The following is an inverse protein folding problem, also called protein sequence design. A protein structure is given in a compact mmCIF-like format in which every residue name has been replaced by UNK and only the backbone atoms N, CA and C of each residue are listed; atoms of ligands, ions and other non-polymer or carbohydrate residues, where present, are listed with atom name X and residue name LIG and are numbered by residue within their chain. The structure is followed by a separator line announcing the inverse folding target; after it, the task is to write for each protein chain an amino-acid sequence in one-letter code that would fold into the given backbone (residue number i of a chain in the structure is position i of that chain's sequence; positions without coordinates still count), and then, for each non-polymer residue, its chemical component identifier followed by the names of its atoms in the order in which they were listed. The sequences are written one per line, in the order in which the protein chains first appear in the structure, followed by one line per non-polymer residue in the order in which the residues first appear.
data_IF_157346190602
#
_entry.id   IF_157346190602
#
_cell.length_a   1.000
_cell.length_b   1.000
_cell.length_c   1.000
_cell.angle_alpha   90.00
_cell.angle_beta   90.00
_cell.angle_gamma   90.00
#
_symmetry.space_group_name_H-M   'P 1'
#
loop_
_entity.id
_entity.type
_entity.pdbx_description
1 polymer ?
#
# COMPACT_ATOMS: atom_id res chain seq x y z
N UNK A 1 10.30 5.66 14.89
CA UNK A 1 9.24 5.16 15.37
C UNK A 1 9.39 4.79 16.39
N UNK A 2 8.28 5.04 17.15
CA UNK A 2 8.17 4.39 18.94
C UNK A 2 7.85 3.11 19.61
N UNK A 3 6.91 2.74 18.94
CA UNK A 3 6.32 1.58 18.68
C UNK A 3 5.76 0.78 17.35
N UNK A 4 5.67 -0.36 17.16
CA UNK A 4 4.50 -1.22 15.84
C UNK A 4 3.80 -2.32 16.21
N UNK A 5 2.56 -2.71 15.95
CA UNK A 5 2.11 -3.70 15.58
C UNK A 5 1.70 -4.54 14.51
N UNK A 6 1.63 -5.45 14.20
CA UNK A 6 2.02 -5.91 12.51
C UNK A 6 1.01 -7.35 13.09
N UNK A 7 0.40 -8.00 12.13
CA UNK A 7 0.18 -9.41 12.32
C UNK A 7 -0.14 -9.80 10.88
N UNK A 8 0.42 -11.06 10.56
CA UNK A 8 0.30 -11.95 9.65
C UNK A 8 -1.10 -12.84 9.22
N UNK A 9 -1.86 -12.83 10.22
CA UNK A 9 -3.30 -13.13 10.30
C UNK A 9 -3.84 -12.88 9.31
N UNK A 10 -4.63 -13.53 8.20
CA UNK A 10 -5.42 -13.50 7.25
C UNK A 10 -6.82 -12.78 8.15
N UNK A 11 -7.63 -12.08 7.58
CA UNK A 11 -9.20 -11.11 7.63
C UNK A 11 -8.48 -10.71 9.80
N UNK A 12 -8.06 -10.79 10.37
CA UNK A 12 -7.57 -9.83 11.33
C UNK A 12 -8.10 -8.90 11.49
N UNK A 13 -8.51 -7.88 10.05
CA UNK A 13 -8.39 -6.48 10.45
C UNK A 13 -9.22 -5.65 11.37
N UNK A 14 -10.63 -6.79 11.17
CA UNK A 14 -11.48 -6.18 12.30
C UNK A 14 -11.24 -6.06 13.52
N UNK A 15 -10.84 -6.82 13.62
CA UNK A 15 -10.43 -7.74 15.70
C UNK A 15 -9.51 -6.65 16.15
N UNK A 16 -8.39 -6.51 15.28
CA UNK A 16 -7.17 -6.69 15.98
C UNK A 16 -6.87 -5.25 15.89
N UNK A 17 -6.93 -4.30 14.67
CA UNK A 17 -6.70 -2.51 14.43
C UNK A 17 -6.77 -2.27 15.51
N UNK A 18 -8.17 -1.73 16.35
CA UNK A 18 -8.43 -0.92 17.38
C UNK A 18 -7.58 -1.40 18.54
N UNK A 19 -7.26 -3.19 18.60
CA UNK A 19 -6.48 -3.37 19.96
C UNK A 19 -4.97 -2.71 19.78
N UNK A 20 -4.49 -3.32 18.26
CA UNK A 20 -3.48 -2.54 17.84
C UNK A 20 -2.91 -1.04 18.28
N UNK A 21 -4.29 -0.15 18.22
CA UNK A 21 -3.63 1.20 18.75
C UNK A 21 -3.75 1.14 19.90
N UNK A 22 -4.71 1.06 20.38
CA UNK A 22 -4.72 0.77 22.29
C UNK A 22 -2.86 -0.01 22.86
N UNK A 23 -2.51 -0.47 22.23
CA UNK A 23 -1.07 -1.42 22.64
C UNK A 23 -0.06 -0.57 22.22
N UNK A 24 -0.01 0.19 20.82
CA UNK A 24 0.77 0.74 20.49
C UNK A 24 0.71 2.27 21.57
N UNK A 25 -0.43 3.32 21.93
CA UNK A 25 -0.57 4.18 22.84
C UNK A 25 0.32 3.61 24.16
N UNK A 26 -0.44 2.31 24.96
CA UNK A 26 0.01 2.03 25.93
C UNK A 26 1.40 2.08 26.18
N UNK A 27 2.39 1.20 25.42
CA UNK A 27 3.55 1.02 25.38
C UNK A 27 4.46 2.45 24.95
N UNK A 28 4.07 3.29 24.31
CA UNK A 28 4.67 4.32 24.11
C UNK A 28 4.41 5.30 25.60
N UNK A 29 3.68 5.04 26.49
CA UNK A 29 3.15 6.01 27.52
C UNK A 29 1.97 7.06 26.76
N UNK A 30 1.45 7.14 25.39
CA UNK A 30 0.87 8.13 25.15
C UNK A 30 -0.50 7.80 25.56
N UNK A 31 -1.48 8.91 25.30
CA UNK A 31 -2.42 9.16 25.47
C UNK A 31 -3.45 9.51 24.17
N UNK A 32 -4.46 8.94 23.74
CA UNK A 32 -5.01 9.54 22.30
C UNK A 32 -5.36 11.31 21.97
N UNK A 33 -5.51 11.88 23.01
CA UNK A 33 -5.29 13.43 23.29
C UNK A 33 -4.21 14.33 22.97
N UNK A 34 -3.23 13.02 22.67
CA UNK A 34 -1.64 13.91 23.03
C UNK A 34 -1.03 13.21 21.16
N UNK A 35 -2.25 12.92 20.27
CA UNK A 35 -2.00 12.69 18.71
C UNK A 35 -1.88 14.15 18.01
N UNK A 36 -1.36 14.43 17.17
CA UNK A 36 -1.21 15.50 16.44
C UNK A 36 -1.92 15.31 14.86
N UNK A 37 -1.89 13.42 14.47
CA UNK A 37 -2.58 13.65 13.18
C UNK A 37 -2.76 12.03 13.25
N UNK A 38 -3.84 11.44 12.38
CA UNK A 38 -3.89 9.78 11.78
C UNK A 38 -3.47 9.79 10.69
N UNK A 39 -2.62 8.95 10.80
CA UNK A 39 -2.02 8.62 9.11
C UNK A 39 -2.53 7.09 9.01
N UNK A 40 -3.46 7.09 7.33
CA UNK A 40 -3.60 5.72 7.08
C UNK A 40 -3.59 5.40 5.68
N UNK A 41 -3.52 3.99 5.52
CA UNK A 41 -3.07 3.54 4.01
C UNK A 41 -4.77 3.54 3.13
N UNK A 42 -4.65 4.59 2.37
CA UNK A 42 -5.91 4.91 1.85
C UNK A 42 -6.25 4.09 0.50
N UNK A 43 -5.17 3.17 0.12
CA UNK A 43 -5.25 2.06 -1.06
C UNK A 43 -4.63 2.18 -2.24
N UNK A 44 -4.26 1.56 -2.99
CA UNK A 44 -5.67 0.28 -3.43
C UNK A 44 -5.19 -0.54 -2.63
N UNK A 45 -6.45 -1.60 -2.19
CA UNK A 45 -5.83 -2.77 -1.48
C UNK A 45 -7.36 -3.36 -1.35
N UNK A 46 -7.87 -4.42 -0.01
CA UNK A 46 -8.47 -5.14 0.48
C UNK A 46 -10.16 -4.02 0.20
N UNK A 47 -10.68 -3.89 -0.22
CA UNK A 47 -11.79 -3.18 -0.44
C UNK A 47 -12.50 -3.14 1.78
N UNK A 48 -12.86 -4.55 1.95
CA UNK A 48 -13.19 -4.51 3.34
C UNK A 48 -12.09 -4.30 4.50
N UNK A 49 -10.70 -4.19 4.23
CA UNK A 49 -9.43 -3.33 4.91
C UNK A 49 -9.83 -2.26 5.21
N UNK A 50 -9.88 -1.96 3.50
CA UNK A 50 -9.61 -0.23 3.70
C UNK A 50 -10.69 1.32 4.49
N UNK A 51 -11.79 0.08 4.59
CA UNK A 51 -13.28 0.37 5.37
C UNK A 51 -13.20 0.74 6.40
N UNK A 52 -12.77 -0.39 6.90
CA UNK A 52 -12.04 -1.00 8.38
C UNK A 52 -11.02 0.56 8.88
N UNK A 53 -10.32 0.53 7.90
CA UNK A 53 -9.37 1.18 8.38
C UNK A 53 -9.77 2.75 8.38
N UNK A 54 -10.25 2.79 7.44
CA UNK A 54 -10.27 4.69 6.51
C UNK A 54 -11.14 4.70 8.03
N UNK A 55 -13.08 4.07 9.08
CA UNK A 55 -13.92 4.18 9.33
C UNK A 55 -12.57 4.49 11.05
N UNK A 56 -11.46 3.84 10.73
CA UNK A 56 -11.34 3.66 12.31
C UNK A 56 -10.46 5.00 12.49
N UNK A 57 -9.89 5.25 11.57
CA UNK A 57 -8.69 6.29 11.42
C UNK A 57 -9.75 7.64 11.56
N UNK A 58 -11.11 7.90 10.85
CA UNK A 58 -12.19 8.83 10.62
C UNK A 58 -12.54 9.22 12.49
N UNK A 59 -12.60 8.28 13.35
CA UNK A 59 -13.11 8.02 14.12
C UNK A 59 -12.56 8.41 15.25
N UNK A 60 -11.21 8.12 15.17
CA UNK A 60 -10.10 8.58 16.06
C UNK A 60 -9.95 10.13 16.09
N UNK A 61 -9.90 10.44 14.35
CA UNK A 61 -9.59 12.23 14.35
C UNK A 61 -10.88 13.17 14.50
N UNK A 62 -11.48 12.33 14.63
CA UNK A 62 -12.72 13.12 14.67
C UNK A 62 -13.24 13.49 16.71
N UNK A 63 -12.71 12.33 17.38
CA UNK A 63 -13.07 12.20 18.68
C UNK A 63 -11.81 13.59 19.20
N UNK A 64 -10.79 13.08 18.64
CA UNK A 64 -9.39 13.87 19.13
C UNK A 64 -9.65 15.48 18.26
N UNK A 65 -10.19 16.14 17.64
CA UNK A 65 -9.99 17.30 16.33
C UNK A 65 -8.83 17.40 15.79
N UNK A 66 -8.46 16.30 15.49
CA UNK A 66 -7.23 16.15 14.37
C UNK A 66 -7.07 15.83 13.17
N UNK A 67 -6.05 16.19 12.15
CA UNK A 67 -6.53 16.03 10.75
C UNK A 67 -5.85 14.33 10.58
N UNK A 68 -6.70 13.83 9.45
CA UNK A 68 -6.36 12.65 8.85
C UNK A 68 -5.35 12.99 7.54
N UNK A 69 -4.21 11.86 7.74
CA UNK A 69 -3.77 11.75 6.33
C UNK A 69 -3.67 10.32 5.47
N UNK A 70 -3.85 10.54 4.30
CA UNK A 70 -4.32 9.45 3.13
C UNK A 70 -3.18 9.45 2.69
N UNK A 71 -2.60 7.96 2.85
CA UNK A 71 -1.09 7.34 2.32
C UNK A 71 -1.14 6.40 1.38
N UNK A 72 -1.14 6.42 0.10
CA UNK A 72 -1.25 5.46 -1.14
C UNK A 72 0.02 4.66 -0.71
N UNK A 73 -0.94 3.12 -0.67
CA UNK A 73 -0.36 1.86 -0.50
C UNK A 73 1.01 1.38 -1.35
N UNK A 74 0.29 1.84 -2.60
CA UNK A 74 1.73 1.45 -3.64
C UNK A 74 3.28 2.18 -3.53
N UNK A 75 2.47 3.43 -2.87
CA UNK A 75 3.69 4.65 -2.69
C UNK A 75 4.63 4.22 -1.00
N UNK A 76 4.00 3.54 -0.28
CA UNK A 76 4.87 3.21 0.66
C UNK A 76 5.55 2.01 0.53
N UNK A 77 5.15 1.05 0.01
CA UNK A 77 5.55 -0.20 -0.19
C UNK A 77 7.27 0.33 -1.19
N UNK A 78 6.43 1.02 -2.06
CA UNK A 78 8.22 1.64 -2.97
C UNK A 78 9.05 1.86 -1.98
N UNK A 79 9.06 2.74 -0.90
CA UNK A 79 9.98 3.06 0.54
C UNK A 79 10.45 1.88 1.10
N UNK A 80 9.84 0.70 0.92
CA UNK A 80 10.42 -0.53 1.94
C UNK A 80 11.18 -0.78 0.53
N UNK A 81 10.73 -1.15 -0.42
CA UNK A 81 11.51 -1.87 -1.67
C UNK A 81 12.70 -0.50 -1.87
N UNK A 82 12.82 0.97 -1.86
CA UNK A 82 14.08 1.34 -1.64
C UNK A 82 15.21 0.93 -0.46
N UNK A 83 14.56 0.30 0.66
CA UNK A 83 15.41 -0.11 1.84
C UNK A 83 15.72 -1.88 1.76
N UNK A 84 15.55 -2.09 0.84
CA UNK A 84 15.28 -3.86 0.91
C UNK A 84 17.22 -3.72 0.12
N UNK A 85 18.32 -4.22 0.21
CA UNK A 85 19.35 -4.41 0.14
C UNK A 85 19.05 -5.25 -1.08
N UNK A 86 18.67 -6.50 -1.85
CA UNK A 86 18.33 -6.91 -3.23
C UNK A 86 17.93 -5.87 -4.15
N UNK A 87 17.45 -4.84 -3.49
CA UNK A 87 16.83 -3.75 -4.77
C UNK A 87 17.82 -2.55 -5.00
N UNK A 88 18.66 -2.48 -3.49
CA UNK A 88 19.66 -1.38 -3.90
C UNK A 88 20.66 -2.00 -4.45
N UNK A 89 21.18 -3.30 -4.51
CA UNK A 89 22.23 -3.82 -5.67
C UNK A 89 21.76 -3.93 -6.86
N UNK A 90 20.34 -4.55 -7.41
CA UNK A 90 20.03 -3.95 -8.72
C UNK A 90 19.84 -2.73 -8.82
N UNK A 91 19.84 -1.48 -7.99
CA UNK A 91 19.71 -0.39 -8.01
C UNK A 91 21.16 0.03 -8.51
N UNK A 92 22.19 -0.30 -8.07
CA UNK A 92 23.47 -0.32 -8.35
C UNK A 92 23.80 -1.14 -10.17
N UNK A 93 23.30 -1.73 -10.41
CA UNK A 93 23.77 -2.53 -11.23
C UNK A 93 23.04 -1.70 -12.99
N UNK A 94 21.69 -1.27 -12.54
CA UNK A 94 21.02 -0.77 -13.65
C UNK A 94 20.37 0.75 -12.86
N UNK A 95 21.54 1.88 -13.63
CA UNK A 95 20.53 3.30 -12.93
C UNK A 95 19.67 3.63 -13.93
N UNK A 96 18.63 4.08 -13.04
CA UNK A 96 17.23 4.58 -13.55
C UNK A 96 16.39 3.49 -13.40
N UNK A 97 16.82 1.84 -13.12
CA UNK A 97 15.83 0.91 -12.18
C UNK A 97 14.23 1.71 -11.83
N UNK A 98 13.13 0.57 -12.26
CA UNK A 98 12.02 1.46 -12.13
C UNK A 98 11.78 0.56 -11.00
N UNK A 99 10.38 0.69 -10.09
CA UNK A 99 10.09 0.33 -8.69
C UNK A 99 8.63 0.27 -9.62
N UNK A 100 7.82 -1.43 -9.60
CA UNK A 100 6.37 -1.39 -9.49
C UNK A 100 6.21 -2.48 -8.40
N UNK A 101 5.98 -1.66 -7.47
CA UNK A 101 4.35 -2.41 -6.13
C UNK A 101 3.11 -2.80 -7.07
N UNK A 102 2.85 -3.96 -6.28
CA UNK A 102 1.87 -4.74 -7.10
C UNK A 102 1.35 -4.96 -5.76
N UNK A 103 -0.30 -4.68 -5.55
CA UNK A 103 -1.16 -5.80 -4.84
C UNK A 103 -2.43 -6.64 -5.51
N UNK A 104 -2.00 -7.82 -5.06
CA UNK A 104 -2.99 -8.46 -5.67
C UNK A 104 -4.43 -8.46 -5.68
N UNK A 105 -5.33 -8.17 -6.82
CA UNK A 105 -6.60 -7.69 -7.40
C UNK A 105 -7.61 -8.63 -8.03
N UNK A 106 -7.26 -10.00 -7.32
CA UNK A 106 -8.01 -11.49 -7.49
C UNK A 106 -7.73 -11.73 -9.01
N UNK A 107 -8.04 -12.93 -9.39
CA UNK A 107 -7.66 -13.46 -11.11
C UNK A 107 -6.31 -13.02 -11.02
N UNK A 108 -5.90 -12.51 -12.68
CA UNK A 108 -4.39 -12.24 -13.76
C UNK A 108 -4.53 -11.03 -13.35
N UNK A 109 -5.32 -9.98 -12.34
CA UNK A 109 -5.16 -8.57 -11.86
C UNK A 109 -4.48 -7.90 -11.15
N UNK A 110 -3.70 -6.59 -10.86
CA UNK A 110 -2.98 -6.40 -9.62
C UNK A 110 -3.33 -5.06 -10.02
N UNK A 111 -3.29 -4.40 -9.06
CA UNK A 111 -3.38 -2.74 -8.22
C UNK A 111 -1.68 -2.57 -8.67
N UNK A 112 -1.39 -1.61 -9.59
CA UNK A 112 0.20 -1.30 -10.01
C UNK A 112 0.34 0.25 -10.06
N UNK A 113 1.29 0.45 -9.82
CA UNK A 113 2.21 1.73 -10.01
C UNK A 113 3.26 1.35 -10.49
N UNK A 114 4.17 2.45 -10.94
CA UNK A 114 5.63 2.84 -11.77
C UNK A 114 5.98 3.68 -11.38
N UNK A 115 7.15 3.80 -10.22
CA UNK A 115 7.90 4.85 -9.90
C UNK A 115 9.22 5.38 -9.98
N UNK A 116 9.80 6.25 -10.02
CA UNK A 116 11.32 6.36 -9.83
C UNK A 116 12.04 6.50 -8.80
N UNK A 117 13.06 6.00 -8.51
CA UNK A 117 14.07 6.12 -7.06
C UNK A 117 13.48 7.44 -6.60
N UNK A 118 13.03 8.77 -6.87
CA UNK A 118 13.01 9.52 -6.37
C UNK A 118 11.29 9.73 -5.86
N UNK A 119 11.00 8.69 -5.90
CA UNK A 119 9.15 8.23 -5.63
C UNK A 119 8.11 9.04 -6.82
N UNK A 120 8.62 9.87 -7.44
CA UNK A 120 8.05 10.70 -8.73
C UNK A 120 7.50 9.36 -9.86
N UNK A 121 5.88 9.36 -9.76
CA UNK A 121 4.78 8.59 -10.21
C UNK A 121 5.39 8.37 -11.96
N UNK A 122 6.03 7.91 -12.88
CA UNK A 122 5.93 7.23 -13.96
C UNK A 122 4.80 6.48 -14.73
N UNK A 123 4.05 5.73 -14.27
CA UNK A 123 3.15 4.79 -14.57
C UNK A 123 1.78 5.49 -13.42
N UNK A 124 0.89 5.95 -13.80
CA UNK A 124 -0.16 5.99 -12.33
C UNK A 124 -0.71 4.81 -12.28
N UNK A 125 -1.22 5.26 -10.49
CA UNK A 125 -1.83 4.11 -9.95
C UNK A 125 -3.17 3.62 -11.13
N UNK A 126 -2.93 2.04 -11.37
CA UNK A 126 -3.91 1.37 -11.94
C UNK A 126 -4.55 -0.07 -11.62
N UNK A 127 -5.28 -0.63 -12.01
CA UNK A 127 -5.61 -2.01 -12.27
C UNK A 127 -5.39 -2.38 -13.45
N UNK A 128 -4.42 -3.55 -13.62
CA UNK A 128 -3.97 -4.24 -14.70
C UNK A 128 -4.45 -5.71 -14.73
N UNK A 129 -4.87 -5.80 -15.53
CA UNK A 129 -5.06 -7.42 -16.35
C UNK A 129 -3.60 -7.50 -17.18
N UNK A 130 -3.20 -8.29 -16.05
CA UNK A 130 -1.86 -9.13 -16.77
C UNK A 130 -1.93 -10.01 -17.85
N UNK A 131 -1.02 -9.80 -18.65
CA UNK A 131 -0.77 -10.27 -20.06
C UNK A 131 0.60 -10.87 -20.00
N UNK A 132 0.76 -11.21 -20.79
CA UNK A 132 2.90 -11.85 -21.33
C UNK A 132 3.20 -10.08 -21.99
N UNK A 133 2.67 -9.46 -22.67
CA UNK A 133 3.27 -8.18 -23.00
C UNK A 133 2.94 -7.05 -22.14
N UNK A 134 2.49 -6.93 -20.89
CA UNK A 134 2.35 -5.97 -19.99
C UNK A 134 3.86 -5.72 -19.56
N UNK A 135 3.65 -4.12 -19.46
CA UNK A 135 4.40 -3.48 -19.12
C UNK A 135 5.41 -3.52 -19.95
N UNK A 136 5.29 -3.94 -21.38
CA UNK A 136 6.58 -4.45 -22.31
C UNK A 136 7.41 -3.28 -22.62
N UNK A 137 6.17 -1.78 -23.25
CA UNK A 137 6.72 -0.45 -23.67
C UNK A 137 7.86 0.51 -22.45
N UNK A 138 7.45 -0.17 -21.20
CA UNK A 138 8.33 0.71 -20.27
C UNK A 138 9.59 -0.70 -20.12
N UNK A 139 9.42 -1.95 -19.73
CA UNK A 139 10.43 -2.72 -20.32
C UNK A 139 11.28 -3.07 -21.07
N UNK A 140 11.14 -2.11 -22.43
CA UNK A 140 12.11 -2.17 -23.57
C UNK A 140 12.76 -0.88 -23.33
N UNK A 141 12.46 0.17 -22.68
CA UNK A 141 13.50 1.15 -22.29
C UNK A 141 14.14 1.07 -21.29
N UNK A 142 13.41 0.60 -19.51
CA UNK A 142 13.85 0.56 -18.27
C UNK A 142 14.61 -1.10 -17.77
N UNK A 143 14.86 -1.41 -16.83
CA UNK A 143 14.58 -1.92 -16.17
C UNK A 143 13.70 -1.89 -14.72
N UNK A 144 12.56 -2.62 -14.78
CA UNK A 144 11.42 -2.83 -13.38
C UNK A 144 11.92 -3.53 -12.63
N UNK A 145 12.27 -3.36 -11.55
CA UNK A 145 11.65 -4.47 -10.17
C UNK A 145 10.51 -4.27 -9.21
N UNK A 146 9.83 -5.40 -9.84
CA UNK A 146 8.59 -6.07 -9.33
C UNK A 146 8.36 -6.50 -8.15
N UNK A 147 7.53 -6.21 -6.96
CA UNK A 147 7.26 -7.03 -5.75
C UNK A 147 5.64 -6.52 -5.00
N UNK A 148 5.63 -7.36 -3.86
CA UNK A 148 4.63 -7.02 -3.44
C UNK A 148 3.87 -8.30 -3.55
N UNK A 149 2.87 -9.19 -2.94
CA UNK A 149 1.83 -10.07 -3.49
C UNK A 149 1.01 -10.33 -4.53
N UNK A 150 1.11 -8.80 -5.39
CA UNK A 150 0.61 -9.24 -6.97
C UNK A 150 1.64 -9.54 -8.00
N UNK A 151 3.10 -9.02 -7.50
CA UNK A 151 4.12 -9.48 -8.68
C UNK A 151 4.31 -11.06 -8.37
N UNK A 152 4.11 -11.68 -6.88
CA UNK A 152 4.84 -13.08 -6.82
C UNK A 152 3.48 -14.15 -7.89
N UNK A 153 2.12 -13.85 -7.69
CA UNK A 153 1.68 -13.96 -8.94
C UNK A 153 1.86 -14.02 -10.55
N UNK A 154 2.05 -13.11 -10.72
CA UNK A 154 2.79 -12.60 -12.56
C UNK A 154 4.16 -12.77 -13.18
N UNK A 155 4.95 -13.53 -12.08
CA UNK A 155 6.07 -13.80 -11.97
C UNK A 155 6.68 -14.90 -13.46
N UNK A 156 5.28 -15.90 -13.26
CA UNK A 156 5.72 -16.23 -14.39
C UNK A 156 4.64 -16.02 -15.81
N UNK A 157 4.04 -15.01 -15.96
CA UNK A 157 3.75 -14.22 -16.97
C UNK A 157 4.61 -13.29 -17.92
N UNK A 158 5.21 -12.24 -16.86
CA UNK A 158 5.72 -11.08 -17.87
C UNK A 158 6.94 -12.18 -18.12
N UNK A 159 7.58 -12.01 -19.07
CA UNK A 159 9.20 -12.68 -19.51
C UNK A 159 9.98 -11.79 -20.07
N UNK A 160 10.57 -10.92 -19.95
CA UNK A 160 11.80 -9.91 -20.22
C UNK A 160 12.92 -10.11 -19.32
N UNK A 161 13.73 -9.92 -20.27
CA UNK A 161 15.02 -9.06 -19.76
C UNK A 161 15.33 -8.35 -18.38
N UNK A 162 14.81 -7.48 -19.09
CA UNK A 162 14.85 -6.47 -17.87
C UNK A 162 13.80 -6.18 -16.40
N UNK A 163 13.15 -7.25 -16.04
CA UNK A 163 12.03 -7.50 -15.82
C UNK A 163 12.86 -8.65 -14.82
N UNK A 164 12.66 -7.91 -13.38
CA UNK A 164 13.44 -8.28 -11.86
C UNK A 164 12.19 -8.93 -10.87
N UNK A 165 12.43 -9.50 -10.23
CA UNK A 165 10.76 -9.46 -9.47
C UNK A 165 11.90 -10.11 -7.67
N UNK A 166 11.51 -9.58 -6.65
CA UNK A 166 12.06 -9.61 -5.29
C UNK A 166 10.40 -9.89 -4.49
N UNK A 167 10.99 -10.55 -3.65
CA UNK A 167 9.87 -10.97 -2.57
C UNK A 167 9.84 -10.58 -1.34
N UNK A 168 8.84 -11.16 -0.48
CA UNK A 168 8.70 -10.63 0.84
C UNK A 168 8.79 -8.61 1.13
N UNK A 169 8.20 -7.77 0.45
CA UNK A 169 8.12 -6.59 0.41
C UNK A 169 6.71 -6.52 0.38
N UNK A 170 5.85 -6.50 1.77
CA UNK A 170 5.05 -6.46 2.02
C UNK A 170 4.38 -4.93 2.13
N UNK A 171 2.83 -4.64 2.15
CA UNK A 171 2.63 -3.17 3.18
C UNK A 171 2.56 -3.36 4.55
N UNK A 172 3.63 -2.13 5.61
CA UNK A 172 3.66 -1.78 6.55
C UNK A 172 3.23 -0.34 6.57
N UNK A 173 2.95 -0.48 7.98
CA UNK A 173 3.01 1.32 8.45
C UNK A 173 4.35 1.94 8.54
N UNK A 174 4.86 1.25 9.14
CA UNK A 174 6.37 1.84 8.87
C UNK A 174 6.73 3.07 8.38
N UNK A 175 7.03 2.29 7.06
CA UNK A 175 7.03 3.24 5.76
C UNK A 175 5.91 4.18 5.47
N UNK A 176 5.07 4.28 6.06
CA UNK A 176 4.00 5.67 6.05
C UNK A 176 4.69 6.67 6.70
N UNK A 177 4.95 6.33 7.72
CA UNK A 177 6.28 7.38 8.73
C UNK A 177 6.65 8.71 7.71
N UNK A 178 7.10 8.56 6.96
CA UNK A 178 8.04 9.42 6.48
C UNK A 178 7.11 10.33 5.17
N UNK A 179 6.08 9.87 4.81
CA UNK A 179 5.31 10.06 3.86
C UNK A 179 4.37 10.83 4.83
N UNK A 180 3.73 10.84 6.07
CA UNK A 180 3.04 11.29 6.60
C UNK A 180 3.37 12.14 7.50
N UNK A 181 5.01 12.46 7.48
CA UNK A 181 5.48 13.10 8.17
C UNK A 181 5.63 14.42 7.19
N UNK A 182 5.97 14.47 6.26
CA UNK A 182 6.09 14.97 5.17
C UNK A 182 4.71 15.45 4.48
N UNK A 183 3.54 15.09 4.52
CA UNK A 183 2.48 15.36 4.24
C UNK A 183 1.68 16.42 5.69
N UNK A 184 1.44 16.25 6.45
CA UNK A 184 1.24 16.63 8.01
C UNK A 184 2.49 18.04 7.93
N UNK A 185 3.82 18.48 7.46
CA UNK A 185 4.55 19.20 7.33
C UNK A 185 4.14 20.20 5.93
N UNK A 186 3.01 20.15 4.83
CA UNK A 186 2.57 20.89 3.87
C UNK A 186 1.29 20.83 4.43
N UNK A 187 0.51 20.59 5.31
CA UNK A 187 -0.92 20.74 5.64
C UNK A 187 -1.84 19.82 4.63
N UNK A 188 -1.18 18.80 4.29
CA UNK A 188 -1.87 18.31 3.04
C UNK A 188 -2.82 16.85 3.55
N UNK A 189 -4.31 17.35 4.36
CA UNK A 189 -5.08 16.49 5.36
C UNK A 189 -6.27 16.13 4.23
N UNK A 190 -6.87 15.09 4.75
CA UNK A 190 -8.00 14.88 3.99
C UNK A 190 -9.25 15.27 4.98
N UNK A 191 -9.89 15.71 4.10
CA UNK A 191 -11.60 16.44 4.46
C UNK A 191 -12.16 14.74 5.01
N UNK A 192 -12.34 15.11 6.79
CA UNK A 192 -13.06 13.94 7.57
C UNK A 192 -13.82 13.54 7.46
N UNK A 193 -15.03 14.26 6.94
CA UNK A 193 -16.55 14.34 6.98
C UNK A 193 -16.18 13.38 5.57
N UNK A 194 -16.03 13.68 4.18
CA UNK A 194 -15.94 13.32 2.85
C UNK A 194 -14.77 12.44 2.58
N UNK A 195 -13.81 12.11 3.37
CA UNK A 195 -12.39 11.26 2.96
C UNK A 195 -12.90 9.61 2.83
N UNK A 196 -12.88 9.20 1.45
CA UNK A 196 -13.01 7.88 1.47
C UNK A 196 -11.75 7.02 1.20
N UNK A 197 -11.80 6.07 1.13
CA UNK A 197 -10.14 5.01 0.15
C UNK A 197 -10.74 4.79 -1.35
N UNK A 198 -9.71 5.06 -1.36
CA UNK A 198 -8.80 5.27 -3.34
C UNK A 198 -9.46 3.89 -3.78
N UNK A 199 -10.86 3.48 -4.11
CA UNK A 199 -10.93 2.84 -5.28
C UNK A 199 -10.98 2.73 -6.21
N UNK A 200 -10.34 2.07 -7.02
CA UNK A 200 -9.49 1.46 -8.42
C UNK A 200 -10.86 0.91 -9.01
N UNK A 201 -11.58 -0.15 -8.31
CA UNK A 201 -12.62 -0.67 -9.14
C UNK A 201 -13.82 -0.22 -8.22
N UNK A 202 -15.02 -0.68 -8.72
CA UNK A 202 -16.49 -0.72 -8.25
C UNK A 202 -16.73 -2.11 -7.48
N UNK A 203 -17.60 -2.25 -6.36
CA UNK A 203 -17.70 -3.08 -5.94
C UNK A 203 -18.57 -3.89 -6.54
N UNK A 204 -18.18 -4.99 -7.03
CA UNK A 204 -19.17 -6.14 -7.42
C UNK A 204 -19.38 -6.76 -6.50
N UNK A 205 -20.46 -7.07 -5.69
CA UNK A 205 -21.56 -8.29 -5.10
C UNK A 205 -21.18 -9.65 -5.53
N UNK A 206 -20.82 -10.48 -5.32
CA UNK A 206 -20.52 -12.24 -5.25
C UNK A 206 -21.85 -12.51 -4.80
N UNK A 207 -22.74 -12.80 -6.19
CA UNK A 207 -23.96 -13.25 -5.95
C UNK A 207 -23.44 -15.24 -5.13
N UNK A 208 -24.11 -15.20 -4.22
CA UNK A 208 -23.93 -16.65 -3.35
C UNK A 208 -24.47 -17.64 -4.07
N UNK A 209 -23.49 -18.80 -4.21
CA UNK A 209 -23.87 -20.12 -5.00
C UNK A 209 -24.87 -20.58 -4.21
N UNK A 210 -26.05 -20.67 -4.46
CA UNK A 210 -27.32 -21.14 -3.59
C UNK A 210 -26.75 -23.16 -3.53
N UNK A 211 -26.00 -23.16 -2.41
CA UNK A 211 -26.34 -24.86 -1.88
C UNK A 211 -27.22 -24.73 -2.24
N UNK A 212 -27.91 -26.28 -3.16
CA UNK A 212 -28.77 -26.83 -3.49
C UNK A 212 -28.79 -28.27 -2.13
N UNK A 213 -29.58 -27.92 -1.23
CA UNK A 213 -29.78 -29.15 -0.78
C UNK A 213 -30.58 -30.05 -1.44
#
# INVERSE_FOLDING_TARGET
MLAVRESAEDRSHGTLLTVFVKEVLKETGKHADQLDAVAISKGPGSYTGLRIGVSAAKGIAYAQNIPVIGILTLQSMTLTALENQEVRQLQQEHPGLLFCPMIDARRMEVFSAVYDARMKETVPVSAVIVEENSFGKVLDQHHIVFFGNGADKIRGTIRHENAHFINGIEPSSKQMIPLALAAYEKQQFEDTAYFEPFYLKDFIATIPKKKVL
#
